data_IF_090349095107
#
_entry.id   IF_090349095107
#
_cell.length_a   1.000
_cell.length_b   1.000
_cell.length_c   1.000
_cell.angle_alpha   90.00
_cell.angle_beta   90.00
_cell.angle_gamma   90.00
#
_symmetry.space_group_name_H-M   'P 1'
#
loop_
_entity.id
_entity.type
_entity.pdbx_description
1 polymer ?
#
# COMPACT_ATOMS: atom_id res chain seq x y z
N UNK A 1 -4.24 -15.35 -8.85
CA UNK A 1 -2.37 -15.60 -7.75
C UNK A 1 -3.04 -15.04 -6.68
N UNK A 2 -3.54 -15.74 -5.82
CA UNK A 2 -3.31 -16.02 -4.20
C UNK A 2 -2.36 -15.05 -3.15
N UNK A 3 -2.96 -14.40 -2.57
CA UNK A 3 -2.22 -13.11 -2.04
C UNK A 3 -2.17 -13.70 -0.81
N UNK A 4 -2.74 -15.00 0.03
CA UNK A 4 -2.83 -15.02 1.56
C UNK A 4 -1.52 -14.62 2.42
N UNK A 5 -1.56 -13.71 3.10
CA UNK A 5 -0.42 -13.69 3.83
C UNK A 5 0.40 -12.72 3.50
N UNK A 6 0.49 -11.89 1.89
CA UNK A 6 1.04 -11.30 1.79
C UNK A 6 0.59 -9.82 2.09
N UNK A 7 0.01 -9.08 3.27
CA UNK A 7 -0.69 -8.31 3.16
C UNK A 7 -0.96 -7.20 2.48
N UNK A 8 -1.59 -5.94 2.85
CA UNK A 8 -2.08 -5.07 1.84
C UNK A 8 -1.77 -3.47 3.17
N UNK A 9 -1.65 -2.60 2.45
CA UNK A 9 -2.07 -0.84 2.70
C UNK A 9 -3.35 -0.25 1.96
N UNK A 10 -4.00 -0.11 2.72
CA UNK A 10 -5.43 1.08 2.24
C UNK A 10 -4.66 2.55 2.85
N UNK A 11 -4.48 3.52 1.88
CA UNK A 11 -4.74 4.66 1.74
C UNK A 11 -5.19 5.05 1.70
N UNK A 12 -5.71 6.14 2.54
CA UNK A 12 -7.11 7.04 2.51
C UNK A 12 -6.71 8.50 2.22
N UNK A 13 -7.05 8.81 1.25
CA UNK A 13 -6.28 10.97 0.96
C UNK A 13 -7.47 11.67 1.80
N UNK A 14 -7.28 12.91 2.69
CA UNK A 14 -7.41 13.83 2.98
C UNK A 14 -8.36 14.14 2.04
N UNK A 15 -9.95 14.66 2.09
CA UNK A 15 -10.58 15.36 1.43
C UNK A 15 -11.30 16.70 1.90
N UNK A 16 -12.03 17.55 1.37
CA UNK A 16 -13.00 18.46 1.77
C UNK A 16 -14.27 18.33 2.20
N UNK A 17 -14.85 17.19 1.77
CA UNK A 17 -15.91 16.60 2.42
C UNK A 17 -16.17 16.28 3.55
N UNK A 18 -17.56 16.01 4.17
CA UNK A 18 -17.29 14.92 5.23
C UNK A 18 -17.23 13.86 5.24
N UNK A 19 -16.51 13.08 6.24
CA UNK A 19 -16.20 11.54 5.87
C UNK A 19 -17.47 10.53 6.68
N UNK A 20 -17.73 9.67 5.52
CA UNK A 20 -18.73 8.47 6.39
C UNK A 20 -18.27 8.33 7.49
N UNK A 21 -19.54 8.16 8.71
CA UNK A 21 -19.11 7.56 9.77
C UNK A 21 -18.28 6.42 9.76
N UNK A 22 -18.50 5.38 8.85
CA UNK A 22 -18.09 4.18 8.81
C UNK A 22 -17.64 3.79 7.41
N UNK A 23 -16.77 3.59 7.15
CA UNK A 23 -16.31 2.88 5.98
C UNK A 23 -15.88 1.64 5.95
N UNK A 24 -16.84 0.47 5.23
CA UNK A 24 -16.71 -1.01 5.18
C UNK A 24 -15.80 -1.49 4.19
N UNK A 25 -14.48 -1.77 4.28
CA UNK A 25 -13.74 -2.56 3.18
C UNK A 25 -14.19 -3.38 2.57
N UNK A 26 -15.61 -4.27 2.54
CA UNK A 26 -16.07 -5.48 2.16
C UNK A 26 -17.01 -5.04 0.99
N UNK A 27 -17.74 -3.43 0.92
CA UNK A 27 -18.37 -3.20 -0.24
C UNK A 27 -17.47 -1.88 -1.03
N UNK A 28 -18.62 -1.62 -1.55
CA UNK A 28 -17.67 -0.48 -2.49
C UNK A 28 -17.61 0.67 -2.09
N UNK A 29 -16.09 1.26 -2.66
CA UNK A 29 -15.61 2.70 -1.76
C UNK A 29 -16.41 3.63 -2.67
N UNK A 30 -17.55 4.23 -1.54
CA UNK A 30 -17.96 5.42 -1.77
C UNK A 30 -17.05 6.56 -2.90
N UNK A 31 -17.30 7.30 -4.12
CA UNK A 31 -17.23 7.40 -5.24
C UNK A 31 -16.56 8.88 -4.85
N UNK A 32 -16.89 9.88 -3.69
CA UNK A 32 -16.11 10.86 -2.99
C UNK A 32 -15.11 10.60 -1.91
N UNK A 33 -14.60 9.00 -2.01
CA UNK A 33 -13.33 8.67 -1.15
C UNK A 33 -12.41 8.51 -2.24
N UNK A 34 -11.55 9.37 -1.67
CA UNK A 34 -10.27 8.48 -2.75
C UNK A 34 -9.50 7.75 -1.66
N UNK A 35 -8.81 6.33 -2.40
CA UNK A 35 -8.36 5.41 -1.88
C UNK A 35 -7.60 4.72 -2.89
N UNK A 36 -6.15 4.59 -2.43
CA UNK A 36 -5.08 3.73 -2.96
C UNK A 36 -4.81 2.68 -1.96
N UNK A 37 -4.73 1.01 -3.01
CA UNK A 37 -4.17 0.07 -2.30
C UNK A 37 -3.35 -0.72 -2.66
N UNK A 38 -2.33 -0.73 -1.68
CA UNK A 38 -0.88 -1.57 -1.97
C UNK A 38 -0.34 -3.16 -1.68
N UNK A 39 -0.75 -3.63 -2.59
CA UNK A 39 -0.96 -5.37 -2.20
C UNK A 39 0.85 -5.59 -2.03
N UNK A 40 1.09 -6.59 -0.93
CA UNK A 40 2.51 -7.40 -1.18
C UNK A 40 2.34 -7.94 -2.65
N UNK A 41 3.87 -8.71 -2.49
CA UNK A 41 3.95 -9.07 -3.83
C UNK A 41 3.41 -10.14 -4.08
N UNK A 42 4.11 -11.04 -3.19
CA UNK A 42 4.08 -12.74 -2.83
C UNK A 42 2.72 -13.05 -2.10
N UNK A 43 2.51 -13.72 -1.84
CA UNK A 43 1.13 -14.36 -0.99
C UNK A 43 1.92 -15.73 -0.90
N UNK A 44 2.08 -16.48 1.02
CA UNK A 44 1.82 -17.89 0.95
C UNK A 44 2.37 -18.67 0.06
N UNK A 45 2.94 -19.72 0.11
CA UNK A 45 3.84 -20.56 -1.37
C UNK A 45 5.41 -21.72 -0.75
N UNK A 46 4.58 -22.82 -0.36
CA UNK A 46 5.42 -23.51 -0.09
C UNK A 46 6.74 -23.47 1.42
N UNK A 47 7.01 -23.02 0.84
CA UNK A 47 8.57 -22.50 2.06
C UNK A 47 8.52 -20.78 2.29
N UNK A 48 7.56 -20.16 1.39
CA UNK A 48 7.45 -18.45 1.43
C UNK A 48 6.63 -18.57 2.26
N UNK A 49 6.74 -17.64 3.04
CA UNK A 49 5.17 -17.36 4.52
C UNK A 49 4.11 -16.07 3.92
N UNK A 50 4.56 -15.56 2.69
CA UNK A 50 4.37 -14.34 1.83
C UNK A 50 4.66 -13.64 2.58
N UNK A 51 4.98 -12.04 1.76
CA UNK A 51 5.55 -10.77 2.29
C UNK A 51 5.09 -10.12 3.89
N UNK A 52 4.33 -10.35 3.68
CA UNK A 52 3.55 -9.76 5.14
C UNK A 52 3.41 -8.64 5.03
N UNK A 53 3.21 -7.54 3.84
CA UNK A 53 3.39 -6.05 3.97
C UNK A 53 2.27 -5.55 5.28
N UNK A 54 2.80 -4.67 5.79
CA UNK A 54 2.23 -3.31 6.71
C UNK A 54 2.45 -3.95 8.42
N UNK A 55 3.07 -4.83 8.94
CA UNK A 55 3.04 -5.03 10.20
C UNK A 55 3.56 -3.46 10.80
N UNK A 56 4.72 -2.78 10.33
CA UNK A 56 4.89 -1.22 11.04
C UNK A 56 5.04 -0.58 9.47
N UNK A 57 4.62 0.23 9.65
CA UNK A 57 4.85 1.75 8.85
C UNK A 57 5.42 3.17 9.67
N UNK A 58 5.54 4.04 9.01
CA UNK A 58 5.88 5.44 9.44
C UNK A 58 5.71 6.23 8.37
N UNK A 59 5.24 7.24 8.21
CA UNK A 59 5.06 8.39 7.18
C UNK A 59 5.29 9.96 7.52
N UNK A 60 6.18 10.49 6.67
CA UNK A 60 6.23 11.76 6.72
C UNK A 60 6.37 12.10 5.43
N UNK A 61 6.67 13.42 5.23
CA UNK A 61 7.80 14.20 4.26
C UNK A 61 9.33 13.87 3.89
N UNK A 62 9.57 12.89 3.33
CA UNK A 62 10.88 12.12 3.58
C UNK A 62 11.94 12.85 2.67
N UNK A 63 11.29 13.01 0.75
CA UNK A 63 12.04 13.27 0.10
C UNK A 63 11.83 15.13 0.07
N UNK A 64 11.42 15.73 0.90
CA UNK A 64 10.92 17.22 0.92
C UNK A 64 10.47 17.88 -0.37
N UNK A 65 9.56 16.77 -0.75
CA UNK A 65 8.73 17.64 -2.16
C UNK A 65 7.23 17.98 -1.61
N UNK A 66 6.68 18.18 -0.03
CA UNK A 66 5.55 18.29 -0.17
C UNK A 66 4.22 17.61 0.16
N UNK A 67 4.90 16.34 -0.47
CA UNK A 67 3.78 14.93 -0.05
C UNK A 67 4.42 14.44 0.43
N UNK A 68 3.36 13.43 1.17
CA UNK A 68 3.40 12.31 2.25
C UNK A 68 3.87 10.87 1.68
N UNK A 69 5.12 10.51 1.84
CA UNK A 69 5.68 8.97 1.53
C UNK A 69 5.29 8.01 2.43
N UNK A 70 5.19 7.10 2.31
CA UNK A 70 5.21 5.86 3.24
C UNK A 70 6.32 4.83 3.02
N UNK A 71 6.79 4.76 4.36
CA UNK A 71 7.74 3.82 4.34
C UNK A 71 7.06 2.85 5.40
N UNK A 72 7.51 1.12 4.80
CA UNK A 72 6.48 -0.07 5.73
C UNK A 72 7.54 -0.83 5.44
N UNK A 73 7.48 -2.19 6.26
CA UNK A 73 8.43 -3.20 5.76
C UNK A 73 7.32 -4.46 5.55
N UNK A 74 7.68 -5.28 4.96
CA UNK A 74 7.45 -6.41 4.25
C UNK A 74 8.12 -7.27 5.36
N UNK A 75 7.29 -7.91 6.37
CA UNK A 75 8.26 -9.04 7.52
C UNK A 75 8.53 -9.71 7.14
N UNK A 76 8.05 -10.80 5.75
CA UNK A 76 8.92 -11.79 5.57
C UNK A 76 9.14 -11.57 4.20
N UNK A 77 9.61 -10.54 3.37
CA UNK A 77 9.90 -10.39 2.03
C UNK A 77 10.86 -11.09 1.69
N UNK A 78 10.84 -11.48 0.80
CA UNK A 78 11.98 -12.27 -0.07
C UNK A 78 13.57 -11.84 -0.52
N UNK A 79 13.60 -10.22 0.10
CA UNK A 79 14.85 -9.56 -0.28
C UNK A 79 15.21 -9.72 -1.99
N UNK A 80 16.41 -9.85 -1.93
CA UNK A 80 17.14 -10.01 -3.76
C UNK A 80 17.69 -11.31 -3.72
N UNK A 81 17.65 -11.74 -5.05
CA UNK A 81 17.72 -13.39 -5.93
C UNK A 81 16.84 -14.28 -4.80
N UNK A 82 17.42 -14.98 -4.39
CA UNK A 82 16.59 -16.96 -4.33
C UNK A 82 16.21 -16.91 -2.72
N UNK A 83 16.77 -15.59 -2.20
CA UNK A 83 16.24 -15.29 -0.44
C UNK A 83 14.60 -15.59 -0.29
N UNK A 84 14.63 -16.16 0.82
CA UNK A 84 12.91 -16.02 1.23
C UNK A 84 12.72 -15.31 2.81
N UNK A 85 11.76 -15.34 2.90
CA UNK A 85 11.86 -14.59 4.58
C UNK A 85 12.18 -13.80 5.14
N UNK A 86 13.38 -13.10 4.32
CA UNK A 86 14.01 -12.30 4.82
C UNK A 86 13.52 -10.95 5.25
N UNK A 87 12.45 -10.43 5.07
CA UNK A 87 11.84 -8.80 5.44
C UNK A 87 12.66 -7.90 4.16
N UNK A 88 11.93 -6.70 3.76
CA UNK A 88 12.12 -6.24 2.99
C UNK A 88 11.48 -4.56 3.85
N UNK A 89 11.79 -3.49 3.36
CA UNK A 89 12.23 -1.97 3.23
C UNK A 89 11.39 -1.52 2.34
N UNK A 90 10.18 -1.08 2.19
CA UNK A 90 8.99 -0.35 1.15
C UNK A 90 9.14 1.06 0.97
N UNK A 91 9.55 1.81 0.90
CA UNK A 91 8.91 3.33 0.39
C UNK A 91 8.53 3.39 -0.81
N UNK A 92 7.66 4.45 -0.53
CA UNK A 92 6.25 4.84 -1.93
C UNK A 92 6.11 6.31 -1.84
N UNK A 93 6.61 7.06 -3.11
CA UNK A 93 6.81 8.39 -2.98
C UNK A 93 5.44 8.50 -2.68
N UNK A 94 5.15 9.69 -2.09
CA UNK A 94 3.84 10.75 -2.03
C UNK A 94 3.13 11.01 -3.27
N UNK A 95 4.43 11.62 -4.40
CA UNK A 95 3.91 11.96 -5.48
C UNK A 95 3.71 10.59 -6.67
N UNK A 96 4.13 9.47 -6.56
CA UNK A 96 3.59 8.73 -7.18
C UNK A 96 2.25 7.90 -6.89
N UNK A 97 1.91 8.02 -5.65
CA UNK A 97 1.06 7.65 -5.26
C UNK A 97 -0.23 8.36 -4.90
N UNK A 98 0.46 9.70 -5.15
CA UNK A 98 -0.52 10.91 -5.53
C UNK A 98 -1.39 11.03 -6.80
N UNK A 99 -0.54 10.77 -7.99
CA UNK A 99 -0.37 10.98 -9.20
C UNK A 99 -1.12 10.05 -9.91
N UNK A 100 -0.75 8.77 -9.35
CA UNK A 100 -1.05 7.63 -10.11
C UNK A 100 -3.25 7.33 -9.91
N UNK A 101 -3.91 8.27 -9.40
CA UNK A 101 -5.14 8.51 -9.61
C UNK A 101 -5.63 9.57 -10.19
N UNK A 102 -4.96 9.73 -11.19
CA UNK A 102 -5.66 10.75 -12.46
C UNK A 102 -6.36 9.73 -13.14
N UNK A 103 -7.24 9.79 -13.18
CA UNK A 103 -7.96 8.64 -14.66
C UNK A 103 -7.33 9.23 -15.90
N UNK A 104 -7.06 8.04 -16.44
CA UNK A 104 -6.66 8.33 -17.96
C UNK A 104 -7.91 8.90 -18.95
N UNK A 105 -7.74 10.21 -18.96
CA UNK A 105 -9.04 10.76 -20.10
C UNK A 105 -8.13 10.55 -21.91
N UNK A 106 -8.78 9.64 -21.88
CA UNK A 106 -8.29 9.56 -23.46
C UNK A 106 -9.29 10.59 -23.76
N UNK A 107 -8.74 11.61 -24.79
CA UNK A 107 -9.64 12.42 -25.75
C UNK A 107 -9.72 12.15 -27.41
#
# INVERSE_FOLDING_TARGET
>A
MERSDAGIFYIFYGHHSVWPPRLDLREPIPSDVRMTYVYGAHGHRSSDSGDVLGYSADAADFDGDGKTDLMANEMLGNGLGDAIDTGNLVILSGQDITDSTAPSVSE
#
